data_IF_756483117662
#
_entry.id   IF_756483117662
#
_cell.length_a   1.000
_cell.length_b   1.000
_cell.length_c   1.000
_cell.angle_alpha   90.00
_cell.angle_beta   90.00
_cell.angle_gamma   90.00
#
_symmetry.space_group_name_H-M   'P 1'
#
loop_
_entity.id
_entity.type
_entity.pdbx_description
1 polymer ?
#
# COMPACT_ATOMS: atom_id res chain seq x y z
N UNK A 1 -24.31 16.52 -36.56
CA UNK A 1 -23.53 15.42 -36.26
C UNK A 1 -24.02 13.97 -36.59
N UNK A 2 -23.47 13.39 -37.62
CA UNK A 2 -24.27 11.98 -37.91
C UNK A 2 -24.19 10.91 -37.41
N UNK A 3 -25.35 10.38 -36.85
CA UNK A 3 -25.15 9.41 -35.80
C UNK A 3 -23.93 8.22 -36.19
N UNK A 4 -23.94 7.91 -37.51
CA UNK A 4 -22.84 7.03 -38.06
C UNK A 4 -21.32 7.71 -37.39
N UNK A 5 -21.19 8.88 -37.63
CA UNK A 5 -20.11 9.21 -37.37
C UNK A 5 -19.92 9.09 -35.46
N UNK A 6 -20.27 9.16 -34.89
CA UNK A 6 -20.93 9.29 -33.65
C UNK A 6 -20.59 7.71 -33.29
N UNK A 7 -21.24 6.34 -34.30
CA UNK A 7 -21.12 5.51 -33.79
C UNK A 7 -19.45 5.09 -34.01
N UNK A 8 -19.01 5.44 -35.20
CA UNK A 8 -17.22 4.62 -35.62
C UNK A 8 -16.58 5.59 -35.05
N UNK A 9 -16.93 6.73 -34.38
CA UNK A 9 -15.53 7.13 -33.36
C UNK A 9 -15.79 6.05 -31.87
N UNK A 10 -16.74 5.60 -31.25
CA UNK A 10 -17.19 5.59 -30.47
C UNK A 10 -16.47 4.02 -30.45
N UNK A 11 -16.79 2.95 -31.85
CA UNK A 11 -15.88 2.03 -31.65
C UNK A 11 -14.38 1.69 -31.96
N UNK A 12 -14.00 2.96 -32.89
CA UNK A 12 -12.14 3.28 -32.93
C UNK A 12 -11.87 3.22 -31.81
N UNK A 13 -12.52 4.17 -30.62
CA UNK A 13 -11.88 4.36 -29.11
C UNK A 13 -11.86 3.14 -28.74
N UNK A 14 -13.07 2.53 -28.75
CA UNK A 14 -12.76 1.08 -28.05
C UNK A 14 -11.80 -0.17 -28.20
N UNK A 15 -11.82 -0.25 -29.82
CA UNK A 15 -10.59 -0.58 -30.22
C UNK A 15 -9.53 -0.33 -30.13
N UNK A 16 -8.94 0.89 -30.08
CA UNK A 16 -7.89 1.71 -29.46
C UNK A 16 -7.52 1.22 -28.57
N UNK A 17 -8.46 1.34 -27.19
CA UNK A 17 -8.87 0.94 -25.93
C UNK A 17 -8.31 -0.26 -25.67
N UNK A 18 -8.29 -1.42 -26.55
CA UNK A 18 -8.18 -2.54 -26.13
C UNK A 18 -6.74 -2.92 -26.66
N UNK A 19 -6.23 -2.46 -27.86
CA UNK A 19 -4.91 -2.34 -28.36
C UNK A 19 -4.35 -1.71 -27.70
N UNK A 20 -4.42 -0.73 -26.80
CA UNK A 20 -3.72 -0.04 -25.85
C UNK A 20 -3.51 -1.17 -24.48
N UNK A 21 -4.55 -1.63 -24.05
CA UNK A 21 -4.68 -3.11 -22.78
C UNK A 21 -3.44 -4.25 -23.44
N UNK A 22 -3.61 -4.53 -24.19
CA UNK A 22 -2.54 -5.65 -24.48
C UNK A 22 -1.38 -5.12 -25.17
N UNK A 23 -1.30 -3.89 -25.36
CA UNK A 23 0.57 -3.33 -25.65
C UNK A 23 1.38 -3.19 -24.18
N UNK A 24 -0.20 -2.71 -23.60
CA UNK A 24 0.81 -1.87 -22.34
C UNK A 24 -0.40 -2.62 -21.40
N UNK A 25 0.10 -4.29 -21.03
CA UNK A 25 -0.46 -4.85 -19.55
C UNK A 25 0.00 -4.24 -18.48
N UNK A 26 -1.14 -3.50 -17.71
CA UNK A 26 -0.55 -3.15 -16.90
C UNK A 26 -0.02 -4.46 -15.41
N UNK A 27 0.98 -4.79 -15.46
CA UNK A 27 1.94 -5.72 -15.22
C UNK A 27 2.70 -5.77 -14.15
N UNK A 28 2.76 -4.55 -13.18
CA UNK A 28 3.87 -4.49 -12.53
C UNK A 28 3.08 -4.66 -10.84
N UNK A 29 2.67 -6.09 -10.46
CA UNK A 29 2.53 -6.34 -9.14
C UNK A 29 3.87 -5.47 -8.32
N UNK A 30 3.44 -5.55 -6.99
CA UNK A 30 4.20 -5.17 -5.77
C UNK A 30 4.72 -6.79 -5.58
N UNK A 31 6.48 -6.29 -5.60
CA UNK A 31 6.62 -7.40 -4.78
C UNK A 31 7.33 -6.85 -3.53
N UNK A 32 8.08 -8.09 -2.38
CA UNK A 32 8.73 -7.14 -1.34
C UNK A 32 9.77 -6.22 -1.48
N UNK A 33 10.64 -6.70 -2.29
CA UNK A 33 11.87 -6.27 -3.14
C UNK A 33 11.55 -4.54 -3.35
N UNK A 34 10.14 -4.45 -4.18
CA UNK A 34 9.92 -3.48 -5.01
C UNK A 34 8.80 -2.38 -4.10
N UNK A 35 8.53 -3.03 -3.03
CA UNK A 35 8.12 -2.26 -1.77
C UNK A 35 9.09 -1.44 -0.79
N UNK A 36 10.25 -2.32 -0.52
CA UNK A 36 11.51 -2.13 -0.04
C UNK A 36 12.18 -1.04 -0.74
N UNK A 37 12.37 -0.93 -1.88
CA UNK A 37 12.89 -0.02 -2.78
C UNK A 37 12.41 1.03 -2.56
N UNK A 38 11.10 1.21 -3.03
CA UNK A 38 9.90 2.37 -2.88
C UNK A 38 10.28 2.62 -1.33
N UNK A 39 9.87 2.19 -0.49
CA UNK A 39 10.12 2.63 0.76
C UNK A 39 11.09 3.56 1.53
N UNK A 40 12.54 2.44 1.04
CA UNK A 40 13.85 3.53 1.02
C UNK A 40 13.81 4.61 0.25
N UNK A 41 13.49 4.93 -0.67
CA UNK A 41 13.28 5.83 -1.73
C UNK A 41 12.32 7.19 -1.12
N UNK A 42 11.21 6.91 -0.29
CA UNK A 42 10.40 7.67 -0.29
C UNK A 42 10.39 8.40 1.15
N UNK A 43 10.97 7.03 2.34
CA UNK A 43 11.26 7.56 3.61
C UNK A 43 13.17 7.37 3.97
N UNK A 44 13.50 8.49 3.45
CA UNK A 44 15.10 8.37 3.60
C UNK A 44 15.44 8.22 4.57
N UNK A 45 14.95 9.14 5.62
CA UNK A 45 15.11 9.48 7.23
C UNK A 45 15.44 7.76 7.89
N UNK A 46 14.36 6.61 7.38
CA UNK A 46 14.26 5.28 8.07
C UNK A 46 15.39 4.23 7.67
N UNK A 47 15.91 3.36 8.80
CA UNK A 47 17.03 3.22 8.42
C UNK A 47 16.78 1.62 8.42
N UNK A 48 16.22 1.30 7.13
CA UNK A 48 16.19 -0.09 6.68
C UNK A 48 16.85 -1.25 7.30
N UNK A 49 15.70 -2.33 8.57
CA UNK A 49 16.44 -3.22 9.33
C UNK A 49 15.91 -4.33 8.51
N UNK A 50 16.26 -5.52 7.74
CA UNK A 50 15.92 -6.52 7.06
C UNK A 50 15.61 -7.40 8.07
N UNK A 51 15.84 -7.40 9.25
CA UNK A 51 15.54 -8.54 10.27
C UNK A 51 14.45 -8.11 11.26
N UNK A 52 14.25 -6.71 11.28
CA UNK A 52 13.25 -6.45 12.18
C UNK A 52 11.45 -6.60 11.11
N UNK A 53 11.91 -5.24 10.06
CA UNK A 53 10.96 -5.06 9.01
C UNK A 53 10.80 -6.00 8.24
N UNK A 54 9.19 -5.56 8.43
CA UNK A 54 8.55 -6.79 7.39
C UNK A 54 7.30 -6.10 6.53
N UNK A 55 7.49 -6.63 5.31
CA UNK A 55 6.27 -6.59 4.43
C UNK A 55 4.90 -7.42 4.23
N UNK A 56 4.00 -7.18 4.31
CA UNK A 56 2.82 -7.65 3.62
C UNK A 56 2.16 -7.43 2.86
N UNK A 57 2.22 -8.07 1.91
CA UNK A 57 1.55 -8.14 0.52
C UNK A 57 -0.16 -8.46 0.65
N UNK A 58 -0.75 -7.56 -0.35
CA UNK A 58 -2.09 -7.92 -0.46
C UNK A 58 -2.32 -9.07 -1.73
N UNK A 59 -3.05 -10.00 -1.08
CA UNK A 59 -3.53 -11.08 -2.02
C UNK A 59 -3.63 -10.48 -3.72
N UNK A 60 -3.65 -9.40 -3.98
CA UNK A 60 -3.93 -9.17 -5.68
C UNK A 60 -2.24 -8.75 -5.84
N UNK A 61 -1.47 -8.73 -5.20
CA UNK A 61 -0.16 -8.18 -5.08
C UNK A 61 -0.59 -6.76 -5.73
N UNK A 62 -1.61 -6.20 -5.46
CA UNK A 62 -1.63 -4.48 -5.61
C UNK A 62 -1.41 -3.59 -4.57
N UNK A 63 -1.15 -3.76 -3.11
CA UNK A 63 -1.09 -2.82 -1.87
C UNK A 63 -0.61 -3.96 -1.10
N UNK A 64 0.70 -2.97 -0.22
CA UNK A 64 1.28 -3.79 0.53
C UNK A 64 1.37 -2.89 1.73
N UNK A 65 1.67 -3.11 2.91
CA UNK A 65 1.65 -2.87 4.21
C UNK A 65 3.43 -3.17 4.83
N UNK A 66 4.14 -2.17 5.00
CA UNK A 66 5.66 -1.94 5.41
C UNK A 66 5.38 -1.71 7.01
N UNK A 67 6.03 -2.42 7.23
CA UNK A 67 6.42 -2.39 9.21
C UNK A 67 7.69 -2.11 9.46
N UNK A 68 8.09 -0.63 9.98
CA UNK A 68 9.59 -0.73 10.16
C UNK A 68 9.91 -1.32 11.57
N UNK A 69 11.07 -2.00 11.90
CA UNK A 69 11.07 -2.94 13.06
C UNK A 69 11.28 -1.86 14.15
N UNK A 70 12.02 -0.70 13.89
CA UNK A 70 12.40 0.61 14.79
C UNK A 70 10.87 1.30 15.19
N UNK A 71 10.79 1.15 16.42
CA UNK A 71 9.15 2.02 17.03
C UNK A 71 8.96 3.21 16.14
N UNK A 72 10.11 4.33 16.56
CA UNK A 72 10.13 5.14 16.15
C UNK A 72 9.69 5.75 14.61
N UNK A 73 9.39 4.61 13.71
CA UNK A 73 9.22 5.02 12.10
C UNK A 73 7.97 4.19 11.86
N UNK A 74 6.91 3.83 13.14
CA UNK A 74 5.84 3.20 12.57
C UNK A 74 5.33 2.35 11.57
N UNK A 75 4.88 2.57 10.19
CA UNK A 75 3.95 1.97 9.39
C UNK A 75 4.37 2.33 7.86
N UNK A 76 4.18 2.00 7.06
CA UNK A 76 4.08 2.53 5.35
C UNK A 76 3.35 1.40 4.66
N UNK A 77 2.70 2.58 3.50
CA UNK A 77 1.60 1.40 2.87
C UNK A 77 1.95 2.13 1.54
N UNK A 78 1.95 1.07 0.65
CA UNK A 78 2.39 0.91 -0.67
C UNK A 78 1.23 0.51 -1.72
N UNK A 79 0.94 1.48 -2.91
CA UNK A 79 0.11 0.81 -3.93
C UNK A 79 0.59 1.05 -5.33
N UNK A 80 0.79 0.08 -5.78
CA UNK A 80 0.73 -0.07 -6.97
C UNK A 80 0.08 0.29 -8.37
N UNK A 81 0.67 1.65 -8.81
CA UNK A 81 -0.81 2.67 -9.68
C UNK A 81 -0.10 2.41 -11.04
N UNK A 82 -0.40 0.67 -11.78
CA UNK A 82 0.45 0.45 -12.99
C UNK A 82 1.75 0.34 -12.81
N UNK A 83 3.11 0.94 -13.32
CA UNK A 83 4.24 0.96 -13.35
C UNK A 83 4.89 2.22 -12.36
N UNK A 84 4.01 2.57 -11.45
CA UNK A 84 4.49 3.58 -10.55
C UNK A 84 3.69 2.70 -8.92
N UNK A 85 4.74 3.44 -8.26
CA UNK A 85 4.28 3.22 -6.29
C UNK A 85 3.85 3.89 -5.98
N UNK A 86 3.22 4.36 -5.31
CA UNK A 86 2.63 5.63 -4.66
C UNK A 86 3.48 4.84 -2.62
N UNK A 87 4.03 5.82 -2.01
CA UNK A 87 4.18 4.78 -0.95
C UNK A 87 3.47 5.90 0.20
N UNK A 88 2.74 5.63 1.30
CA UNK A 88 2.56 6.81 2.40
C UNK A 88 3.19 6.59 3.55
N UNK A 89 4.17 7.02 4.32
CA UNK A 89 4.83 6.67 5.84
C UNK A 89 3.91 7.62 6.68
N UNK A 90 3.37 6.49 7.52
CA UNK A 90 3.11 7.08 9.07
C UNK A 90 3.77 6.48 10.16
N UNK A 91 4.19 8.05 10.70
CA UNK A 91 5.52 7.93 11.67
C UNK A 91 4.82 7.34 12.80
N UNK A 92 4.09 7.35 13.62
CA UNK A 92 3.34 7.59 14.58
C UNK A 92 1.82 6.49 14.16
N UNK A 93 1.89 5.41 14.61
CA UNK A 93 1.11 4.16 14.35
C UNK A 93 -0.05 4.80 15.34
N UNK A 94 -0.05 5.40 15.82
CA UNK A 94 -0.99 5.82 16.81
C UNK A 94 -2.17 6.81 16.19
N UNK A 95 -1.90 7.22 15.37
CA UNK A 95 -2.90 8.57 13.82
C UNK A 95 -3.64 6.97 13.04
N UNK A 96 -3.52 6.20 13.48
CA UNK A 96 -4.05 5.18 12.56
C UNK A 96 -4.74 3.98 13.25
N UNK A 97 -6.22 3.84 12.69
CA UNK A 97 -7.50 3.13 13.47
C UNK A 97 -7.03 1.68 12.42
N UNK A 98 -7.15 0.55 12.91
CA UNK A 98 -6.85 -0.59 12.06
C UNK A 98 -8.22 -1.33 12.55
N UNK A 99 -9.24 -1.43 11.30
CA UNK A 99 -10.45 -2.19 11.20
C UNK A 99 -10.37 -3.43 10.41
N UNK A 100 -10.74 -4.43 11.03
CA UNK A 100 -10.94 -5.64 10.25
C UNK A 100 -12.36 -6.11 9.44
N UNK A 101 -12.59 -6.02 8.24
CA UNK A 101 -14.57 -6.22 8.06
C UNK A 101 -14.16 -7.04 6.47
N UNK A 102 -14.59 -7.84 6.56
CA UNK A 102 -14.98 -9.24 5.47
C UNK A 102 -13.47 -9.70 5.40
N UNK A 103 -12.61 -9.78 5.94
CA UNK A 103 -11.49 -11.20 5.45
C UNK A 103 -10.54 -9.45 5.08
N UNK A 104 -10.56 -7.85 5.27
CA UNK A 104 -9.78 -7.02 4.75
C UNK A 104 -9.65 -6.45 5.94
N UNK A 105 -8.40 -5.95 5.63
CA UNK A 105 -8.16 -4.72 6.91
C UNK A 105 -7.72 -3.65 6.21
N UNK A 106 -8.45 -2.29 7.09
CA UNK A 106 -8.09 -1.16 6.48
C UNK A 106 -8.10 -0.32 7.55
N UNK A 107 -7.06 0.23 7.24
CA UNK A 107 -6.47 1.33 7.68
C UNK A 107 -6.67 2.76 7.97
N UNK A 108 -8.25 3.00 8.96
CA UNK A 108 -8.84 4.26 8.82
C UNK A 108 -7.93 5.49 8.96
N UNK A 109 -7.57 6.58 8.68
CA UNK A 109 -6.75 7.59 9.12
C UNK A 109 -7.68 9.32 9.02
N UNK A 110 -7.04 10.26 10.20
CA UNK A 110 -7.48 11.38 10.64
C UNK A 110 -7.40 11.98 9.32
N UNK A 111 -6.43 11.62 8.29
CA UNK A 111 -6.29 12.27 6.49
C UNK A 111 -6.94 12.40 5.88
N UNK A 112 -7.41 14.02 5.31
CA UNK A 112 -8.65 14.00 4.60
C UNK A 112 -8.20 13.75 3.34
N UNK A 113 -7.33 13.54 2.56
CA UNK A 113 -6.69 12.99 1.33
C UNK A 113 -6.54 11.74 0.93
N UNK A 114 -6.40 10.66 2.03
CA UNK A 114 -6.64 9.44 2.20
C UNK A 114 -7.18 8.78 3.21
N UNK A 115 -8.28 9.08 3.79
CA UNK A 115 -8.69 9.12 4.66
C UNK A 115 -9.02 7.04 5.31
N UNK A 116 -8.99 6.42 4.30
CA UNK A 116 -8.67 4.96 4.41
C UNK A 116 -7.62 4.37 3.43
N UNK A 117 -7.28 3.46 3.75
CA UNK A 117 -6.44 1.97 3.13
C UNK A 117 -6.53 0.95 2.99
N UNK A 118 -7.14 -0.17 2.33
CA UNK A 118 -7.71 -1.52 2.45
C UNK A 118 -6.59 -2.32 1.32
N UNK A 119 -6.23 -3.49 2.44
CA UNK A 119 -5.52 -4.52 2.04
C UNK A 119 -6.48 -6.00 2.11
N UNK A 120 -6.27 -6.97 1.37
CA UNK A 120 -6.98 -8.39 1.72
C UNK A 120 -5.61 -8.72 2.13
N UNK A 121 -5.57 -9.08 3.24
CA UNK A 121 -4.31 -10.03 3.66
C UNK A 121 -4.81 -11.51 4.10
N UNK A 122 -4.12 -12.78 4.06
CA UNK A 122 -4.26 -13.76 5.38
C UNK A 122 -4.53 -13.61 6.24
N UNK A 123 -5.30 -14.35 6.80
CA UNK A 123 -5.62 -14.19 8.42
C UNK A 123 -4.46 -14.43 9.03
N UNK A 124 -3.65 -15.47 8.63
CA UNK A 124 -2.26 -15.35 9.38
C UNK A 124 -1.61 -14.11 9.68
N UNK A 125 -1.48 -13.54 8.36
CA UNK A 125 -0.84 -11.96 7.82
C UNK A 125 -1.77 -10.92 8.40
N UNK A 126 -2.76 -11.29 8.77
CA UNK A 126 -3.66 -9.59 9.74
C UNK A 126 -3.44 -10.20 10.78
N UNK A 127 -3.00 -11.04 11.68
CA UNK A 127 -2.72 -11.44 13.19
C UNK A 127 -1.31 -10.81 13.55
N UNK A 128 -0.50 -11.54 12.17
CA UNK A 128 0.93 -11.02 12.30
C UNK A 128 1.56 -9.54 12.43
N UNK A 129 0.65 -8.88 11.34
CA UNK A 129 0.73 -7.57 11.35
C UNK A 129 0.57 -6.76 12.42
N UNK A 130 -0.49 -6.72 13.01
CA UNK A 130 -1.34 -6.54 14.21
C UNK A 130 -0.63 -6.52 15.26
N UNK A 131 0.13 -7.61 15.38
CA UNK A 131 1.25 -7.50 16.19
C UNK A 131 2.49 -6.77 16.00
N UNK A 132 2.78 -6.85 15.22
CA UNK A 132 3.92 -6.53 14.67
C UNK A 132 3.88 -4.68 15.05
N UNK A 133 2.81 -3.95 14.22
CA UNK A 133 1.82 -2.89 14.83
C UNK A 133 1.88 -2.41 16.69
N UNK A 134 1.30 -3.49 17.08
CA UNK A 134 1.42 -3.15 18.47
C UNK A 134 2.89 -3.54 18.91
N UNK A 135 3.42 -3.92 18.85
CA UNK A 135 4.90 -3.66 19.33
C UNK A 135 5.90 -3.11 18.98
N UNK A 136 5.33 -2.29 17.68
CA UNK A 136 6.18 -0.79 17.09
C UNK A 136 6.02 0.36 18.30
N UNK A 137 4.77 0.46 18.42
CA UNK A 137 3.74 1.31 19.60
C UNK A 137 4.05 1.20 20.79
N UNK A 138 3.85 -0.02 21.35
CA UNK A 138 4.87 -0.26 22.96
C UNK A 138 6.24 0.10 22.76
N UNK A 139 7.20 0.12 22.08
CA UNK A 139 8.42 -0.07 22.01
C UNK A 139 8.50 1.65 21.82
N UNK A 140 7.88 2.64 21.29
CA UNK A 140 7.64 4.16 21.20
C UNK A 140 6.95 4.76 22.31
N UNK A 141 6.35 3.91 23.38
CA UNK A 141 5.93 4.57 24.53
C UNK A 141 6.99 4.42 25.45
N UNK A 142 7.84 3.63 25.71
CA UNK A 142 8.77 3.18 26.38
C UNK A 142 10.06 3.91 25.65
N UNK A 143 10.60 4.29 24.83
CA UNK A 143 11.54 5.42 24.67
C UNK A 143 11.16 6.99 24.49
N UNK A 144 9.96 7.25 24.59
CA UNK A 144 9.91 8.21 25.04
C UNK A 144 9.61 8.99 26.46
N UNK A 145 9.84 7.96 27.41
CA UNK A 145 10.01 8.17 29.22
C UNK A 145 11.44 7.91 29.42
N UNK A 146 12.52 7.94 28.48
CA UNK A 146 13.88 7.99 28.81
C UNK A 146 14.89 8.61 28.82
#
# INVERSE_FOLDING_TARGET
MDFVQIGGSLAAIVILALIARWLYPNKAELTEDRVIRNVARYCPDTELDARADKTYLSQDNKNAIFVFGQARFGIATATALGDRVVVRHYADTSEVDFRLENGKLSLVTDDFTQPSFTVALGEDDVSNLLSAVNDTTAKDANHAHA
#
